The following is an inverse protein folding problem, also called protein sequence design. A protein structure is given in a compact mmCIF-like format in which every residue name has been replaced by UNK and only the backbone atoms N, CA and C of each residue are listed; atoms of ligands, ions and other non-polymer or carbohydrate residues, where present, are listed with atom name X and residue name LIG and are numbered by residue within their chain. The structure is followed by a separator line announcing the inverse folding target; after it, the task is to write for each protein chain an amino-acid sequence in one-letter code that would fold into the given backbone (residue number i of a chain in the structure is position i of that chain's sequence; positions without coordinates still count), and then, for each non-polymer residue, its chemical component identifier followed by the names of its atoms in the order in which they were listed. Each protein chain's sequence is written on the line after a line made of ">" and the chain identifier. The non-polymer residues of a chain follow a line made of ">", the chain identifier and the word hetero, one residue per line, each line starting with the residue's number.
data_IF_756545854143
#
_entry.id   IF_756545854143
#
_cell.length_a   1.000
_cell.length_b   1.000
_cell.length_c   1.000
_cell.angle_alpha   90.00
_cell.angle_beta   90.00
_cell.angle_gamma   90.00
#
_symmetry.space_group_name_H-M   'P 1'
#
loop_
_entity.id
_entity.type
_entity.pdbx_description
1 polymer ?
#
# COMPACT_ATOMS: atom_id res chain seq x y z
N UNK A 1 21.00 15.86 -30.32
CA UNK A 1 20.52 14.42 -29.66
C UNK A 1 21.03 13.77 -28.70
N UNK A 2 22.25 13.30 -28.93
CA UNK A 2 23.03 12.82 -27.73
C UNK A 2 22.86 13.16 -26.15
N UNK A 3 22.79 14.07 -26.30
CA UNK A 3 22.41 14.86 -24.57
C UNK A 3 21.12 14.62 -24.17
N UNK A 4 19.84 14.42 -24.64
CA UNK A 4 18.58 14.41 -24.12
C UNK A 4 18.68 12.40 -24.18
N UNK A 5 18.96 12.09 -24.86
CA UNK A 5 19.37 10.24 -24.63
C UNK A 5 19.77 10.18 -23.71
N UNK A 6 21.00 10.75 -23.10
CA UNK A 6 21.64 10.52 -21.88
C UNK A 6 21.25 11.12 -20.33
N UNK A 7 20.40 11.98 -20.69
CA UNK A 7 19.58 12.76 -19.43
C UNK A 7 18.14 11.70 -19.46
N UNK A 8 17.40 11.19 -20.23
CA UNK A 8 16.72 9.99 -20.31
C UNK A 8 17.32 8.88 -19.78
N UNK A 9 18.41 8.49 -20.09
CA UNK A 9 19.23 7.49 -19.65
C UNK A 9 19.37 7.39 -18.19
N UNK A 10 19.81 8.31 -17.68
CA UNK A 10 20.51 9.01 -16.21
C UNK A 10 19.11 9.45 -15.27
N UNK A 11 17.98 9.47 -15.82
CA UNK A 11 17.14 9.48 -15.19
C UNK A 11 16.04 8.49 -15.00
N UNK A 12 16.61 7.27 -15.94
CA UNK A 12 15.67 6.13 -15.56
C UNK A 12 16.75 5.60 -15.01
N UNK A 13 18.28 5.08 -15.09
CA UNK A 13 19.01 4.50 -13.87
C UNK A 13 18.61 5.16 -12.39
N UNK A 14 18.75 6.42 -12.46
CA UNK A 14 18.66 7.36 -10.84
C UNK A 14 17.40 6.27 -10.37
N UNK A 15 16.11 6.23 -11.13
CA UNK A 15 14.91 5.66 -10.83
C UNK A 15 14.74 4.35 -10.65
N UNK A 16 15.76 3.53 -11.37
CA UNK A 16 16.11 2.01 -11.44
C UNK A 16 16.61 1.39 -9.97
N UNK A 17 17.73 2.34 -9.71
CA UNK A 17 18.92 2.83 -8.39
C UNK A 17 17.84 3.02 -7.23
N UNK A 18 16.52 3.84 -7.01
CA UNK A 18 16.19 4.13 -6.28
C UNK A 18 15.03 2.79 -5.82
N UNK A 19 14.62 2.19 -6.97
CA UNK A 19 13.86 1.09 -6.58
C UNK A 19 14.10 -0.28 -6.88
N UNK A 20 15.80 -0.51 -7.17
CA UNK A 20 16.78 -2.22 -6.49
C UNK A 20 17.25 -1.56 -5.68
N UNK A 21 17.25 -1.10 -4.58
CA UNK A 21 17.47 -0.67 -2.99
C UNK A 21 16.45 -1.37 -2.42
N UNK A 22 15.28 -1.74 -3.23
CA UNK A 22 13.95 -2.35 -2.54
C UNK A 22 14.17 -3.42 -3.43
N UNK A 23 15.18 -4.15 -3.91
CA UNK A 23 15.14 -5.40 -3.90
C UNK A 23 15.65 -6.59 -3.38
N UNK A 24 15.79 -6.26 -2.49
CA UNK A 24 16.10 -7.60 -1.13
C UNK A 24 14.72 -7.66 0.02
N UNK A 25 13.61 -8.12 -0.47
CA UNK A 25 12.63 -8.60 0.85
C UNK A 25 11.32 -9.23 0.30
N UNK A 26 11.05 -10.51 0.25
CA UNK A 26 9.98 -11.20 0.11
C UNK A 26 8.72 -10.83 1.64
N UNK A 27 9.77 -10.58 2.31
CA UNK A 27 8.51 -9.28 2.88
C UNK A 27 8.67 -7.91 3.15
N UNK A 28 8.85 -7.60 2.37
CA UNK A 28 8.80 -5.75 2.18
C UNK A 28 7.49 -5.39 1.46
N UNK A 29 6.42 -5.85 1.59
CA UNK A 29 4.99 -5.52 0.81
C UNK A 29 4.26 -4.34 2.15
N UNK A 30 4.67 -5.29 3.17
CA UNK A 30 4.21 -4.43 4.47
C UNK A 30 5.32 -3.70 4.95
N UNK A 31 6.25 -3.86 5.12
CA UNK A 31 7.38 -2.99 5.63
C UNK A 31 7.11 -1.57 4.30
N UNK A 32 7.44 -1.53 3.34
CA UNK A 32 6.68 -0.51 2.32
C UNK A 32 5.63 0.53 2.27
N UNK A 33 4.69 -0.44 2.73
CA UNK A 33 4.16 0.55 3.43
C UNK A 33 3.99 1.43 4.88
N UNK A 34 5.08 1.28 5.44
CA UNK A 34 5.71 1.62 6.20
C UNK A 34 6.60 2.54 6.15
N UNK A 35 6.91 2.27 4.90
CA UNK A 35 8.52 3.12 4.15
C UNK A 35 8.03 4.42 2.95
N UNK A 36 6.96 5.23 4.07
CA UNK A 36 6.72 6.15 2.67
C UNK A 36 5.81 7.20 3.17
N UNK A 37 5.05 8.13 2.62
CA UNK A 37 4.50 9.18 2.39
C UNK A 37 2.83 8.88 3.40
N UNK A 38 2.79 7.13 2.72
CA UNK A 38 2.05 6.64 3.72
C UNK A 38 1.94 5.97 5.02
N UNK A 39 2.94 6.43 5.68
CA UNK A 39 3.34 6.22 7.09
C UNK A 39 2.18 6.92 7.99
N UNK A 40 2.33 8.12 7.74
CA UNK A 40 0.98 8.68 8.79
C UNK A 40 -0.77 8.71 8.44
N UNK A 41 -1.07 7.81 7.11
CA UNK A 41 -2.33 7.39 7.07
C UNK A 41 -1.69 6.00 7.91
N UNK A 42 -1.08 4.91 7.76
CA UNK A 42 -1.38 3.54 8.51
C UNK A 42 -1.13 4.02 10.29
N UNK A 43 -0.59 4.88 10.78
CA UNK A 43 -0.49 4.96 12.03
C UNK A 43 -1.87 5.46 12.28
N UNK A 44 -2.37 6.94 11.67
CA UNK A 44 -4.17 7.06 12.15
C UNK A 44 -4.44 6.10 12.41
N UNK A 45 -4.59 4.85 10.91
CA UNK A 45 -5.75 3.94 10.96
C UNK A 45 -5.16 3.11 12.16
N UNK A 46 -4.50 2.58 12.49
CA UNK A 46 -3.70 1.80 13.80
C UNK A 46 -4.51 2.81 14.99
N UNK A 47 -3.88 3.52 15.25
CA UNK A 47 -4.66 4.36 16.09
C UNK A 47 -6.19 4.67 16.41
N UNK A 48 -6.67 4.76 15.13
CA UNK A 48 -8.20 4.88 15.40
C UNK A 48 -8.77 3.23 15.79
N UNK A 49 -8.41 2.32 15.21
CA UNK A 49 -8.58 0.83 15.48
C UNK A 49 -8.67 0.90 17.13
N UNK A 50 -7.97 1.09 17.59
CA UNK A 50 -7.26 0.96 18.77
C UNK A 50 -8.29 1.66 19.76
N UNK A 51 -8.56 2.86 19.62
CA UNK A 51 -9.45 3.87 20.27
C UNK A 51 -10.86 3.25 20.08
N UNK A 52 -11.25 2.66 18.49
CA UNK A 52 -12.80 2.01 18.62
C UNK A 52 -13.14 0.34 19.39
N UNK A 53 -11.77 -0.13 19.12
CA UNK A 53 -11.72 -1.53 20.20
C UNK A 53 -11.97 -1.07 22.16
N UNK A 54 -11.17 -0.25 22.58
CA UNK A 54 -11.15 0.05 23.93
C UNK A 54 -12.81 0.62 24.02
N UNK A 55 -13.36 1.80 23.45
CA UNK A 55 -14.63 1.96 23.40
C UNK A 55 -15.64 1.25 23.43
N UNK A 56 -15.16 0.08 22.36
CA UNK A 56 -16.22 -0.92 22.15
C UNK A 56 -16.02 -1.91 23.88
N UNK A 57 -15.17 -2.28 24.16
CA UNK A 57 -15.10 -3.19 25.18
C UNK A 57 -15.37 -2.25 26.54
N UNK A 58 -15.32 -1.05 26.57
CA UNK A 58 -16.18 -0.01 27.90
C UNK A 58 -17.66 -0.44 27.69
N UNK A 59 -18.03 -0.62 26.25
CA UNK A 59 -19.57 -0.53 26.12
C UNK A 59 -20.16 -1.97 26.37
N UNK A 60 -19.02 -3.20 26.34
CA UNK A 60 -19.57 -3.99 26.82
C UNK A 60 -19.75 -4.69 28.38
N UNK A 61 -18.48 -3.98 29.11
CA UNK A 61 -18.40 -3.84 30.57
C UNK A 61 -19.63 -3.26 31.15
N UNK A 62 -20.19 -2.12 30.46
CA UNK A 62 -21.10 -0.85 31.16
C UNK A 62 -22.33 -1.80 30.86
N UNK A 63 -22.84 -2.44 29.72
CA UNK A 63 -23.66 -3.42 29.33
C UNK A 63 -23.83 -4.49 30.52
N UNK A 64 -22.80 -5.04 31.02
CA UNK A 64 -23.40 -5.96 32.55
C UNK A 64 -23.31 -5.05 33.75
N UNK A 65 -22.65 -3.98 33.64
CA UNK A 65 -22.89 -3.34 34.75
C UNK A 65 -24.36 -2.39 35.31
N UNK A 66 -25.10 -2.15 34.28
CA UNK A 66 -26.02 -1.37 34.26
C UNK A 66 -27.68 -2.44 34.62
N UNK A 67 -28.01 -1.90 35.81
CA UNK A 67 -29.09 -2.89 36.32
C UNK A 67 -30.61 -2.09 35.59
N UNK A 68 -30.65 -1.12 35.34
CA UNK A 68 -32.01 -0.59 34.25
C UNK A 68 -31.90 -0.55 33.09
N UNK A 69 -32.89 -1.62 32.31
CA UNK A 69 -33.35 -2.21 30.83
C UNK A 69 -33.05 -0.89 29.89
N UNK A 70 -33.60 -0.32 30.19
CA UNK A 70 -33.17 1.04 29.13
C UNK A 70 -31.92 1.39 28.81
N UNK A 71 -31.23 1.57 30.41
CA UNK A 71 -29.80 1.91 30.16
C UNK A 71 -28.62 0.11 29.33
N UNK A 72 -29.05 -0.41 29.70
CA UNK A 72 -28.67 -2.18 28.96
C UNK A 72 -28.55 -1.83 27.73
N UNK A 73 -29.79 -1.49 27.07
CA UNK A 73 -30.16 -1.36 25.33
C UNK A 73 -29.26 -0.37 25.07
N UNK A 74 -29.07 0.88 25.81
CA UNK A 74 -28.15 1.99 25.42
C UNK A 74 -26.76 1.84 24.96
N UNK A 75 -26.16 1.03 25.97
CA UNK A 75 -24.94 0.13 25.87
C UNK A 75 -24.65 -1.12 24.59
N UNK A 76 -25.73 -1.84 24.41
CA UNK A 76 -26.09 -2.80 23.69
C UNK A 76 -25.87 -2.00 21.82
N UNK A 77 -26.79 -0.76 21.81
CA UNK A 77 -27.09 -0.35 20.74
C UNK A 77 -25.69 0.52 20.65
N UNK A 78 -24.93 1.16 21.14
CA UNK A 78 -23.84 1.40 21.46
C UNK A 78 -22.55 0.98 20.97
N UNK A 79 -22.70 -0.29 21.62
CA UNK A 79 -21.72 -1.40 21.05
C UNK A 79 -21.64 -2.00 19.20
N UNK A 80 -23.08 -2.53 19.45
CA UNK A 80 -23.45 -2.92 17.47
C UNK A 80 -22.88 -1.77 17.28
N UNK A 81 -23.52 -0.24 17.21
CA UNK A 81 -22.88 0.38 15.91
C UNK A 81 -21.01 1.02 16.12
N UNK A 82 -20.77 0.30 17.31
CA UNK A 82 -19.02 0.57 17.34
C UNK A 82 -18.32 -0.84 16.77
N UNK A 83 -19.11 -2.01 16.52
CA UNK A 83 -18.79 -3.15 15.96
C UNK A 83 -18.73 -2.81 14.37
N UNK A 84 -19.89 -2.94 13.88
CA UNK A 84 -20.66 -1.87 12.41
C UNK A 84 -19.27 -0.92 12.21
N UNK A 85 -18.86 -0.21 13.03
CA UNK A 85 -17.79 0.89 12.43
C UNK A 85 -16.56 0.21 12.51
N UNK A 86 -16.17 -0.67 13.19
CA UNK A 86 -15.05 -1.48 13.34
C UNK A 86 -14.85 -2.08 12.23
N UNK A 87 -16.20 -2.81 11.39
CA UNK A 87 -15.89 -3.49 10.50
C UNK A 87 -15.74 -2.63 9.12
N UNK A 88 -16.21 -1.80 9.09
CA UNK A 88 -16.59 -0.98 7.97
C UNK A 88 -14.56 -0.12 7.55
N UNK A 89 -14.30 0.31 8.88
CA UNK A 89 -12.89 0.71 9.27
C UNK A 89 -12.28 -0.66 8.25
N UNK A 90 -12.14 -1.56 9.19
CA UNK A 90 -11.03 -3.24 8.37
C UNK A 90 -11.20 -3.30 7.18
N UNK A 91 -12.43 -3.45 6.49
CA UNK A 91 -12.68 -3.54 4.72
C UNK A 91 -12.33 -2.28 4.46
N UNK A 92 -12.15 -1.13 4.75
CA UNK A 92 -11.65 -0.54 3.58
C UNK A 92 -9.76 -0.05 3.75
N UNK A 93 -9.52 -0.16 5.24
CA UNK A 93 -7.89 -0.52 5.21
C UNK A 93 -7.81 -1.68 4.14
N UNK A 94 -8.13 -3.04 3.68
CA UNK A 94 -7.68 -4.06 3.01
C UNK A 94 -7.76 -3.53 1.81
N UNK A 95 -8.98 -2.41 1.38
CA UNK A 95 -9.03 -2.12 -0.15
C UNK A 95 -7.95 -0.97 -0.45
N UNK A 96 -7.40 -0.19 0.63
CA UNK A 96 -6.31 0.43 0.56
C UNK A 96 -5.23 0.30 0.12
N UNK A 97 -5.08 -1.19 0.94
CA UNK A 97 -3.74 -2.25 0.43
C UNK A 97 -3.91 -2.61 -0.42
N UNK A 98 -4.96 -3.17 -0.72
CA UNK A 98 -5.26 -3.96 -2.47
C UNK A 98 -4.94 -2.66 -3.58
N UNK A 99 -4.71 -1.94 -3.78
CA UNK A 99 -5.13 -0.43 -4.64
C UNK A 99 -3.42 -0.52 -4.38
N UNK A 100 -2.70 -0.21 -2.91
CA UNK A 100 -1.25 -0.21 -3.30
C UNK A 100 -0.63 -1.08 -3.75
N UNK A 101 -0.74 -2.23 -3.70
CA UNK A 101 -0.20 -3.54 -4.56
C UNK A 101 -0.68 -3.62 -5.33
N UNK A 102 -1.48 -3.13 -6.07
CA UNK A 102 -1.74 -3.26 -7.76
C UNK A 102 -0.89 -2.29 -8.36
N UNK A 103 -0.64 -1.02 -7.82
CA UNK A 103 0.00 0.13 -8.11
C UNK A 103 1.55 -0.27 -8.37
N UNK A 104 2.16 -0.87 -7.33
CA UNK A 104 3.29 -1.71 -7.06
C UNK A 104 3.72 -2.56 -8.72
N UNK A 105 2.54 -3.82 -8.58
CA UNK A 105 2.17 -4.71 -9.85
C UNK A 105 2.46 -3.95 -11.09
N UNK A 106 1.30 -2.94 -11.52
CA UNK A 106 1.54 -1.89 -13.03
C UNK A 106 3.03 -1.37 -12.98
N UNK A 107 3.53 -0.91 -12.05
CA UNK A 107 4.81 -0.07 -12.42
C UNK A 107 5.84 -1.20 -12.71
N UNK A 108 5.79 -2.23 -12.20
CA UNK A 108 7.15 -3.38 -12.51
C UNK A 108 6.66 -4.11 -13.77
N UNK A 109 5.12 -3.72 -14.27
CA UNK A 109 5.03 -4.28 -15.58
C UNK A 109 5.51 -3.26 -16.27
N UNK A 110 4.94 -2.41 -16.59
CA UNK A 110 5.49 -0.93 -17.10
C UNK A 110 7.59 -1.03 -17.15
N UNK A 111 8.04 -1.53 -16.25
CA UNK A 111 9.51 -1.50 -15.99
C UNK A 111 9.86 -2.56 -17.32
N UNK A 112 8.97 -4.13 -17.12
CA UNK A 112 9.53 -4.97 -18.56
C UNK A 112 8.92 -4.87 -19.60
N UNK A 113 8.00 -4.31 -19.90
CA UNK A 113 7.36 -3.38 -21.04
C UNK A 113 9.02 -2.78 -21.74
N UNK A 114 9.33 -1.58 -20.58
CA UNK A 114 10.37 -0.64 -21.45
C UNK A 114 11.70 -1.58 -21.17
N UNK A 115 12.49 -2.17 -20.99
CA UNK A 115 13.20 -2.99 -20.90
C UNK A 115 13.39 -3.97 -22.06
N UNK A 116 11.89 -4.45 -22.85
CA UNK A 116 11.91 -5.53 -23.67
C UNK A 116 11.66 -4.70 -24.80
N UNK A 117 10.97 -3.28 -24.67
CA UNK A 117 11.56 -2.26 -26.03
C UNK A 117 12.64 -1.88 -26.12
N UNK A 118 13.67 -1.44 -25.57
CA UNK A 118 14.86 -1.30 -25.36
C UNK A 118 16.13 -2.45 -25.67
N UNK A 119 15.78 -3.63 -25.07
CA UNK A 119 16.34 -4.77 -26.00
C UNK A 119 16.22 -5.01 -27.38
N UNK A 120 14.87 -4.83 -27.96
CA UNK A 120 14.71 -4.78 -29.31
C UNK A 120 15.07 -3.96 -30.32
N UNK A 121 15.00 -2.72 -29.71
CA UNK A 121 16.02 -1.52 -30.21
C UNK A 121 17.73 -1.71 -30.53
N UNK A 122 17.90 -2.36 -29.57
CA UNK A 122 19.39 -2.25 -29.53
C UNK A 122 19.77 -3.88 -30.63
N UNK A 123 18.78 -4.81 -30.71
CA UNK A 123 18.96 -5.82 -31.20
C UNK A 123 18.53 -5.30 -33.10
N UNK A 124 18.20 -4.26 -33.00
CA UNK A 124 17.57 -3.44 -34.55
C UNK A 124 18.82 -2.53 -34.92
N UNK A 125 19.66 -2.00 -34.27
CA UNK A 125 20.99 -1.83 -34.49
C UNK A 125 22.04 -2.51 -34.42
N UNK A 126 21.97 -3.56 -34.43
CA UNK A 126 23.18 -4.53 -34.77
C UNK A 126 22.63 -5.79 -36.30
N UNK A 127 22.39 -5.46 -37.05
CA UNK A 127 22.20 -6.14 -38.36
C UNK A 127 23.47 -6.05 -39.30
N UNK A 128 24.01 -4.83 -39.34
CA UNK A 128 25.35 -4.55 -40.70
C UNK A 128 26.63 -4.89 -40.24
N UNK A 129 27.39 -4.59 -38.99
CA UNK A 129 28.65 -4.77 -38.43
C UNK A 129 29.46 -6.00 -38.51
N UNK A 130 28.88 -7.22 -38.38
CA UNK A 130 29.17 -8.68 -38.39
C UNK A 130 29.23 -9.53 -39.89
N UNK A 131 29.38 -8.90 -40.83
CA UNK A 131 29.65 -9.21 -42.33
C UNK A 131 30.36 -8.08 -42.66
N UNK A 132 31.77 -8.02 -42.70
CA UNK A 132 33.20 -8.05 -43.07
C UNK A 132 34.27 -8.86 -42.58
#
# INVERSE_FOLDING_TARGET
>A
MKEIDEQIREALQAQQDELNDGYNLDNEGILQMFRGHSKWITITWFTLMAVTVTVMIVSAVQFFRVESTRAMIAWATGFTVCFIFEALIEFSFLADCRKNALQCQIKRLELQVATLVSEMENKEEQPEDEKA
#
